data_IF_863830705881
#
_entry.id   IF_863830705881
#
_cell.length_a   1.000
_cell.length_b   1.000
_cell.length_c   1.000
_cell.angle_alpha   90.00
_cell.angle_beta   90.00
_cell.angle_gamma   90.00
#
_symmetry.space_group_name_H-M   'P 1'
#
loop_
_entity.id
_entity.type
_entity.pdbx_description
1 polymer ?
#
# COMPACT_ATOMS: atom_id res chain seq x y z
N UNK A 1 19.16 -0.37 -0.04
CA UNK A 1 18.96 0.91 1.54
C UNK A 1 19.40 2.14 1.12
N UNK A 2 20.15 2.61 -0.14
CA UNK A 2 20.59 4.06 -0.27
C UNK A 2 19.42 4.63 -1.06
N UNK A 3 18.57 4.09 -1.66
CA UNK A 3 18.20 5.01 -2.86
C UNK A 3 16.39 6.01 -2.07
N UNK A 4 16.49 5.66 -0.48
CA UNK A 4 15.47 5.83 0.32
C UNK A 4 15.99 7.45 0.86
N UNK A 5 17.32 8.12 0.92
CA UNK A 5 17.42 8.61 1.97
C UNK A 5 17.88 10.19 0.55
N UNK A 6 17.42 10.05 -0.34
CA UNK A 6 18.16 11.32 -1.55
C UNK A 6 17.25 12.06 -2.03
N UNK A 7 15.58 12.19 -1.62
CA UNK A 7 14.50 12.71 -1.80
C UNK A 7 13.83 13.18 -0.76
N UNK A 8 14.42 14.10 0.39
CA UNK A 8 14.60 14.49 1.66
C UNK A 8 15.29 15.90 1.26
N UNK A 9 14.70 17.00 0.55
CA UNK A 9 15.06 18.33 0.37
C UNK A 9 14.37 19.01 0.20
N UNK A 10 13.25 19.99 0.78
CA UNK A 10 11.97 20.49 0.21
C UNK A 10 13.01 21.89 -0.41
N UNK A 11 12.31 22.64 -1.04
CA UNK A 11 12.02 24.38 -0.73
C UNK A 11 10.28 24.84 -0.45
N UNK A 12 10.11 25.37 0.45
CA UNK A 12 8.78 26.30 0.89
C UNK A 12 7.86 26.76 -0.43
N UNK A 13 6.90 26.59 -0.66
CA UNK A 13 6.52 27.86 -1.45
C UNK A 13 4.92 28.01 -0.84
N UNK A 14 4.98 29.52 -0.06
CA UNK A 14 3.52 29.84 0.06
C UNK A 14 2.50 30.70 -1.11
N UNK A 15 1.31 30.75 -1.51
CA UNK A 15 0.46 31.47 -2.06
C UNK A 15 -0.96 31.37 -1.89
N UNK A 16 -1.25 32.53 -1.74
CA UNK A 16 -2.92 32.78 -1.35
C UNK A 16 -4.19 32.64 -1.72
N UNK A 17 -5.33 32.27 -1.85
CA UNK A 17 -6.15 32.00 -1.95
C UNK A 17 -7.00 32.89 -2.32
N UNK A 18 -7.86 32.56 -3.37
CA UNK A 18 -9.17 34.03 -3.71
C UNK A 18 -10.36 32.79 -4.73
N UNK A 19 -11.63 33.04 -4.20
CA UNK A 19 -12.73 32.86 -4.74
C UNK A 19 -13.55 33.70 -4.26
N UNK A 20 -15.03 34.08 -4.61
CA UNK A 20 -15.68 33.22 -5.61
C UNK A 20 -16.85 34.05 -7.33
N UNK A 21 -17.18 33.22 -8.24
CA UNK A 21 -18.64 33.72 -8.62
C UNK A 21 -18.68 33.90 -9.74
N UNK A 22 -20.05 33.93 -10.68
CA UNK A 22 -21.42 32.99 -9.98
C UNK A 22 -21.77 32.17 -11.13
N UNK A 23 -22.92 31.52 -11.13
CA UNK A 23 -24.03 30.40 -11.36
C UNK A 23 -24.35 30.50 -13.05
N UNK A 24 -24.56 29.37 -13.96
CA UNK A 24 -25.53 29.35 -14.31
C UNK A 24 -26.29 28.11 -14.52
N UNK A 25 -27.09 28.20 -14.55
CA UNK A 25 -28.27 26.70 -14.29
C UNK A 25 -28.23 25.91 -15.72
N UNK A 26 -27.91 24.78 -16.06
CA UNK A 26 -28.77 23.98 -17.00
C UNK A 26 -29.19 23.02 -16.55
N UNK A 27 -30.75 23.36 -16.87
CA UNK A 27 -31.98 22.24 -16.99
C UNK A 27 -31.17 20.84 -17.39
N UNK A 28 -31.57 19.46 -17.05
CA UNK A 28 -31.58 18.71 -18.17
C UNK A 28 -32.64 17.70 -17.75
N UNK A 29 -33.26 16.91 -18.71
CA UNK A 29 -34.21 16.53 -18.46
C UNK A 29 -33.85 14.89 -18.05
N UNK A 30 -35.02 14.45 -17.62
CA UNK A 30 -35.06 13.21 -17.32
C UNK A 30 -35.09 11.95 -18.69
N UNK A 31 -34.05 11.36 -18.71
CA UNK A 31 -33.97 10.00 -19.42
C UNK A 31 -34.43 8.96 -18.69
N UNK A 32 -35.21 8.60 -19.61
CA UNK A 32 -36.28 6.94 -19.43
C UNK A 32 -35.44 5.87 -19.36
N UNK A 33 -34.95 5.26 -18.38
CA UNK A 33 -34.15 4.10 -17.92
C UNK A 33 -34.78 2.77 -18.79
N UNK A 34 -34.28 2.70 -19.80
CA UNK A 34 -34.73 0.98 -20.64
C UNK A 34 -34.35 -0.08 -19.56
N UNK A 35 -34.72 -1.15 -19.69
CA UNK A 35 -34.47 -2.23 -18.39
C UNK A 35 -33.51 -2.97 -19.12
N UNK A 36 -32.77 -3.41 -18.28
CA UNK A 36 -31.46 -4.76 -17.98
C UNK A 36 -32.05 -5.72 -18.87
N UNK A 37 -31.08 -6.52 -20.01
CA UNK A 37 -31.44 -7.81 -20.24
C UNK A 37 -30.69 -8.69 -19.16
N UNK A 38 -31.70 -10.34 -18.76
CA UNK A 38 -31.18 -11.14 -17.84
C UNK A 38 -29.73 -11.87 -18.42
N UNK A 39 -28.59 -11.30 -17.18
CA UNK A 39 -27.70 -12.57 -17.59
C UNK A 39 -27.80 -13.84 -18.14
N UNK A 40 -26.99 -14.09 -18.78
CA UNK A 40 -27.12 -15.40 -19.48
C UNK A 40 -26.19 -16.32 -18.45
N UNK A 41 -26.42 -17.23 -18.32
CA UNK A 41 -26.00 -18.30 -17.63
C UNK A 41 -24.69 -19.19 -18.06
N UNK A 42 -23.22 -19.11 -17.51
CA UNK A 42 -22.45 -19.42 -18.05
C UNK A 42 -22.45 -21.23 -17.56
N UNK A 43 -22.00 -22.47 -18.42
CA UNK A 43 -22.23 -23.76 -18.11
C UNK A 43 -20.30 -23.80 -17.18
N UNK A 44 -20.54 -24.44 -15.99
CA UNK A 44 -19.62 -24.91 -15.40
C UNK A 44 -18.37 -26.09 -16.46
N UNK A 45 -17.59 -25.36 -16.65
CA UNK A 45 -16.13 -25.72 -16.65
C UNK A 45 -15.38 -26.64 -15.71
N UNK A 46 -15.22 -27.84 -16.08
CA UNK A 46 -15.20 -29.42 -14.99
C UNK A 46 -13.17 -28.88 -15.43
N UNK A 47 -12.63 -28.15 -14.15
CA UNK A 47 -10.97 -28.46 -14.35
C UNK A 47 -10.72 -29.69 -14.23
N UNK A 48 -9.61 -30.27 -15.14
CA UNK A 48 -9.01 -31.77 -14.61
C UNK A 48 -7.60 -31.16 -13.92
N UNK A 49 -8.07 -31.93 -13.01
CA UNK A 49 -6.79 -31.63 -12.13
C UNK A 49 -5.70 -32.11 -12.63
N UNK A 50 -4.30 -30.81 -12.80
CA UNK A 50 -3.08 -31.42 -12.66
C UNK A 50 -2.46 -31.71 -11.55
N UNK A 51 -2.39 -32.91 -11.23
CA UNK A 51 -1.91 -33.87 -10.64
C UNK A 51 -0.12 -33.44 -10.57
N UNK A 52 0.67 -32.33 -9.62
CA UNK A 52 2.00 -32.28 -9.85
C UNK A 52 2.27 -33.48 -8.97
N UNK A 53 3.72 -34.39 -10.17
CA UNK A 53 3.89 -35.52 -9.45
C UNK A 53 5.38 -34.55 -8.65
N UNK A 54 5.60 -34.97 -7.31
CA UNK A 54 7.05 -34.27 -6.49
C UNK A 54 7.95 -35.17 -7.09
N UNK A 55 9.33 -34.43 -7.39
CA UNK A 55 10.38 -34.60 -7.27
C UNK A 55 11.01 -35.47 -5.82
N UNK A 56 11.70 -36.58 -6.27
CA UNK A 56 12.06 -37.02 -4.89
C UNK A 56 13.39 -36.55 -4.26
N UNK A 57 13.25 -36.63 -2.85
CA UNK A 57 14.32 -35.58 -2.29
C UNK A 57 15.99 -35.99 -2.50
N UNK A 58 16.85 -35.30 -2.80
CA UNK A 58 18.37 -34.67 -2.83
C UNK A 58 18.71 -35.41 -1.58
N UNK A 59 20.04 -36.57 -1.67
CA UNK A 59 20.69 -37.28 -0.80
C UNK A 59 21.63 -36.29 -0.07
N UNK A 60 21.36 -35.92 1.30
CA UNK A 60 22.12 -35.19 1.92
C UNK A 60 23.80 -35.46 2.27
N UNK A 61 25.14 -34.95 2.22
CA UNK A 61 26.10 -36.16 2.57
C UNK A 61 26.60 -35.68 4.29
N UNK A 62 26.94 -36.98 5.04
CA UNK A 62 27.06 -36.81 6.72
C UNK A 62 27.89 -35.41 7.15
N UNK A 63 27.19 -34.64 8.24
CA UNK A 63 27.39 -34.06 9.04
C UNK A 63 28.86 -34.44 9.64
N UNK A 64 30.08 -33.76 9.88
CA UNK A 64 31.03 -33.94 10.76
C UNK A 64 30.92 -33.61 12.59
N UNK A 65 31.21 -34.67 13.05
CA UNK A 65 31.09 -34.42 14.18
C UNK A 65 31.64 -33.08 15.29
N UNK A 66 30.89 -32.52 16.33
CA UNK A 66 31.35 -31.30 16.82
C UNK A 66 32.55 -31.60 17.36
N UNK A 67 33.77 -30.69 17.91
CA UNK A 67 34.77 -30.75 18.17
C UNK A 67 34.43 -29.95 19.44
N UNK A 68 34.61 -30.03 20.66
CA UNK A 68 34.32 -29.64 22.13
C UNK A 68 35.98 -28.34 21.80
N UNK A 69 35.79 -27.30 22.29
CA UNK A 69 36.12 -26.07 22.56
C UNK A 69 35.93 -25.40 24.49
N UNK A 70 36.57 -25.04 24.59
CA UNK A 70 36.35 -24.91 26.54
C UNK A 70 35.67 -23.48 26.56
N UNK A 71 35.11 -23.01 27.29
CA UNK A 71 34.37 -21.51 27.80
C UNK A 71 35.29 -20.48 28.42
N UNK A 72 35.36 -19.62 27.85
CA UNK A 72 35.79 -18.31 28.65
C UNK A 72 35.16 -18.00 29.32
N UNK A 73 35.98 -17.38 30.95
CA UNK A 73 35.29 -17.11 32.04
C UNK A 73 34.94 -16.04 32.52
N UNK A 74 33.50 -15.98 33.32
CA UNK A 74 32.60 -14.97 33.79
C UNK A 74 33.27 -13.39 33.98
N UNK A 75 32.50 -12.16 33.67
CA UNK A 75 32.51 -11.09 33.88
C UNK A 75 31.45 -9.91 33.37
N UNK A 76 30.87 -9.26 33.64
CA UNK A 76 30.17 -9.09 34.64
C UNK A 76 28.57 -9.02 33.81
N UNK A 77 27.38 -8.87 35.07
CA UNK A 77 26.33 -8.86 34.85
C UNK A 77 25.65 -7.02 33.99
N UNK A 78 25.82 -6.84 33.31
CA UNK A 78 25.26 -5.89 32.54
C UNK A 78 23.40 -6.14 32.43
N UNK A 79 22.40 -6.39 33.15
CA UNK A 79 21.18 -5.98 33.35
C UNK A 79 20.51 -5.36 32.23
N UNK A 80 20.54 -5.79 31.14
CA UNK A 80 20.13 -5.14 29.66
C UNK A 80 18.08 -5.30 30.12
N UNK A 81 17.85 -4.13 29.45
CA UNK A 81 16.15 -4.22 29.66
C UNK A 81 15.71 -5.03 28.20
N UNK A 82 16.24 -6.75 28.35
CA UNK A 82 15.96 -7.43 26.47
C UNK A 82 14.09 -7.50 26.52
N UNK A 83 13.31 -7.31 27.67
CA UNK A 83 11.91 -7.42 27.86
C UNK A 83 10.86 -6.51 26.58
N UNK A 84 11.35 -5.29 26.98
CA UNK A 84 10.92 -4.40 25.71
C UNK A 84 10.94 -4.75 24.35
N UNK A 85 11.85 -4.87 23.56
CA UNK A 85 12.21 -4.67 22.14
C UNK A 85 11.43 -6.64 22.09
N UNK A 86 11.30 -7.62 23.07
CA UNK A 86 10.75 -8.76 22.05
C UNK A 86 9.31 -8.57 22.63
N UNK A 87 8.50 -7.94 23.64
CA UNK A 87 7.20 -7.88 23.83
C UNK A 87 6.65 -6.63 22.62
N UNK A 88 7.72 -5.61 21.94
CA UNK A 88 7.01 -4.80 21.07
C UNK A 88 7.00 -5.43 19.80
N UNK A 89 8.16 -6.94 19.21
CA UNK A 89 8.17 -7.53 18.14
C UNK A 89 6.64 -8.14 18.17
N UNK A 90 6.25 -9.17 19.28
CA UNK A 90 5.43 -9.54 19.37
C UNK A 90 4.19 -8.92 19.23
N UNK A 91 3.80 -7.94 19.68
CA UNK A 91 2.30 -6.68 19.92
C UNK A 91 2.57 -6.41 17.94
N UNK A 92 3.61 -6.31 17.68
CA UNK A 92 3.32 -5.57 16.44
C UNK A 92 3.23 -7.12 15.23
N UNK A 93 3.56 -8.22 15.29
CA UNK A 93 3.27 -9.47 14.89
C UNK A 93 2.50 -9.60 14.70
N UNK A 94 1.43 -9.69 16.06
CA UNK A 94 -0.23 -9.53 15.67
C UNK A 94 -0.74 -9.03 15.24
N UNK A 95 -0.68 -7.75 15.27
CA UNK A 95 -1.24 -6.49 14.47
C UNK A 95 -1.24 -6.94 12.71
N UNK A 96 -0.16 -7.50 12.58
CA UNK A 96 0.56 -7.47 11.07
C UNK A 96 -0.28 -9.01 10.62
N UNK A 97 -0.16 -9.76 11.66
CA UNK A 97 -0.51 -11.00 11.18
C UNK A 97 -2.41 -11.29 10.92
N UNK A 98 -3.01 -9.83 10.65
CA UNK A 98 -4.62 -9.81 10.19
C UNK A 98 -4.55 -9.40 9.24
N UNK A 99 -3.51 -9.27 8.20
CA UNK A 99 -3.03 -9.02 6.68
C UNK A 99 -2.68 -10.08 5.90
N UNK A 100 -3.06 -10.07 4.92
CA UNK A 100 -2.35 -10.74 3.66
C UNK A 100 -0.99 -10.80 3.32
N UNK A 101 -0.32 -9.74 3.80
CA UNK A 101 1.11 -9.38 4.06
C UNK A 101 2.21 -8.96 5.18
N UNK A 102 1.64 -10.18 5.62
CA UNK A 102 2.36 -9.61 7.47
C UNK A 102 3.78 -9.47 7.24
N UNK A 103 4.32 -9.84 6.22
CA UNK A 103 6.43 -9.57 6.00
C UNK A 103 6.23 -8.00 5.83
N UNK A 104 5.58 -7.82 5.23
CA UNK A 104 5.69 -6.21 4.20
C UNK A 104 5.53 -5.53 5.28
N UNK A 105 3.98 -5.79 6.06
CA UNK A 105 3.45 -4.54 7.38
C UNK A 105 4.77 -4.76 8.16
N UNK A 106 5.31 -6.13 8.79
CA UNK A 106 6.63 -5.57 9.60
C UNK A 106 7.44 -4.79 9.85
N UNK A 107 8.12 -5.30 7.79
CA UNK A 107 9.64 -4.45 7.49
C UNK A 107 9.03 -2.54 7.22
N UNK A 108 7.57 -2.68 6.79
CA UNK A 108 7.28 -0.99 6.70
C UNK A 108 6.93 -0.32 8.13
N UNK A 109 6.45 -1.29 8.51
CA UNK A 109 5.99 -0.56 10.44
C UNK A 109 7.28 -0.58 11.30
N UNK A 110 7.96 -1.36 11.25
CA UNK A 110 9.23 -1.65 12.40
C UNK A 110 9.98 -0.89 12.70
N UNK A 111 10.77 -0.49 11.31
CA UNK A 111 11.20 0.98 11.08
C UNK A 111 11.13 2.10 12.09
N UNK A 112 9.98 3.00 11.98
CA UNK A 112 8.99 3.67 12.27
C UNK A 112 8.55 4.11 13.62
N UNK A 113 8.52 2.79 14.61
CA UNK A 113 7.79 2.49 15.48
C UNK A 113 8.69 3.33 16.56
N UNK A 114 7.79 4.56 17.32
CA UNK A 114 8.44 5.24 18.40
C UNK A 114 7.35 4.49 19.76
N UNK A 115 8.00 4.30 21.03
CA UNK A 115 6.67 4.41 22.11
C UNK A 115 5.61 3.12 22.12
N UNK A 116 4.50 2.93 22.57
CA UNK A 116 3.18 1.90 22.84
C UNK A 116 3.03 1.15 21.40
N UNK A 117 2.86 0.37 21.15
CA UNK A 117 2.39 -0.57 19.73
C UNK A 117 0.98 -0.55 20.07
N UNK A 118 0.40 -0.12 19.26
CA UNK A 118 -0.88 -0.46 19.35
C UNK A 118 -2.02 -0.41 17.81
N UNK A 119 -2.85 -1.11 18.06
CA UNK A 119 -3.41 -1.04 16.52
C UNK A 119 -3.58 0.50 15.60
N UNK A 120 -4.42 1.62 16.69
CA UNK A 120 -4.70 2.63 15.94
C UNK A 120 -2.64 3.28 15.47
N UNK A 121 -1.60 2.95 16.34
CA UNK A 121 -0.38 3.73 16.16
C UNK A 121 0.04 2.70 15.32
N UNK A 122 0.02 1.79 14.85
CA UNK A 122 0.28 0.53 13.23
C UNK A 122 -0.52 2.02 12.51
N UNK A 123 -1.37 1.64 12.34
CA UNK A 123 -2.58 1.77 11.08
C UNK A 123 -1.94 3.43 10.87
N UNK A 124 -1.73 4.32 11.62
CA UNK A 124 -1.34 5.78 11.22
C UNK A 124 0.13 5.97 10.57
N UNK A 125 1.36 4.82 11.35
CA UNK A 125 2.13 4.96 10.45
C UNK A 125 1.87 4.44 8.69
N UNK A 126 1.26 3.06 9.23
CA UNK A 126 1.03 2.52 7.97
C UNK A 126 0.04 3.11 6.82
N UNK A 127 -0.77 4.51 7.07
CA UNK A 127 -1.21 5.69 6.40
C UNK A 127 -0.53 6.70 6.00
N UNK A 128 0.94 7.20 6.32
CA UNK A 128 2.00 8.06 6.12
C UNK A 128 2.71 7.18 4.98
N UNK A 129 3.12 6.39 5.59
CA UNK A 129 4.13 5.55 4.68
C UNK A 129 3.19 5.18 3.34
N UNK A 130 1.88 5.10 2.64
CA UNK A 130 1.55 4.85 1.58
C UNK A 130 1.46 6.13 1.53
N UNK A 131 0.66 7.08 2.03
CA UNK A 131 1.14 9.02 1.43
C UNK A 131 1.99 9.21 1.15
N UNK A 132 3.18 8.76 1.87
CA UNK A 132 4.68 8.79 0.66
C UNK A 132 4.62 8.29 0.10
N UNK A 133 4.32 6.94 -0.49
CA UNK A 133 4.62 5.62 -1.24
C UNK A 133 3.67 6.83 -2.43
N UNK A 134 2.74 7.23 -2.59
CA UNK A 134 1.85 7.84 -3.25
C UNK A 134 2.60 8.94 -4.01
N UNK A 135 2.91 10.25 -3.35
CA UNK A 135 3.62 11.09 -3.41
C UNK A 135 4.91 10.97 -4.15
N UNK A 136 5.87 9.90 -3.71
CA UNK A 136 6.82 9.37 -5.02
C UNK A 136 6.07 8.83 -6.22
N UNK A 137 5.20 8.16 -6.38
CA UNK A 137 5.03 7.72 -7.25
C UNK A 137 4.11 9.01 -8.58
N UNK A 138 3.33 10.05 -8.08
CA UNK A 138 3.09 11.01 -8.45
C UNK A 138 4.40 11.90 -9.12
N UNK A 139 5.49 12.29 -8.79
CA UNK A 139 6.70 12.60 -8.75
C UNK A 139 7.54 11.79 -9.78
N UNK A 140 6.94 10.43 -9.91
CA UNK A 140 7.75 9.68 -11.27
C UNK A 140 7.35 10.02 -12.08
N UNK A 141 5.53 9.84 -11.77
CA UNK A 141 5.05 9.69 -13.35
C UNK A 141 5.01 11.17 -13.87
N UNK A 142 5.04 12.20 -12.92
CA UNK A 142 4.93 13.52 -13.54
C UNK A 142 6.52 13.47 -14.47
N UNK A 143 7.03 13.28 -13.88
CA UNK A 143 8.69 13.15 -14.33
C UNK A 143 8.49 12.43 -15.54
N UNK A 144 8.00 11.52 -15.83
CA UNK A 144 7.75 10.95 -17.21
C UNK A 144 7.16 11.30 -18.22
N UNK A 145 6.10 12.11 -18.06
CA UNK A 145 4.90 12.72 -18.70
C UNK A 145 5.63 14.20 -19.07
N UNK A 146 6.59 14.58 -18.24
CA UNK A 146 7.46 16.16 -18.89
C UNK A 146 8.79 15.38 -19.62
N UNK A 147 8.66 14.06 -19.82
CA UNK A 147 9.99 13.86 -20.86
C UNK A 147 9.60 14.10 -22.24
N UNK A 148 10.62 14.44 -22.96
CA UNK A 148 10.60 14.69 -24.45
C UNK A 148 10.36 13.18 -25.43
N UNK A 149 10.94 12.18 -24.85
CA UNK A 149 11.02 11.11 -25.21
C UNK A 149 9.97 9.74 -25.33
N UNK A 150 8.98 10.51 -23.97
CA UNK A 150 7.68 9.70 -24.11
C UNK A 150 6.63 10.19 -25.14
N UNK A 151 6.29 9.22 -25.51
CA UNK A 151 4.91 9.52 -26.77
C UNK A 151 3.56 10.15 -25.88
N UNK A 152 2.81 10.64 -26.87
CA UNK A 152 1.48 11.16 -26.78
C UNK A 152 0.55 10.34 -25.88
N UNK A 153 0.54 8.91 -26.36
CA UNK A 153 -0.06 8.01 -25.20
C UNK A 153 0.04 7.56 -24.07
N UNK A 154 1.64 7.82 -24.20
CA UNK A 154 2.00 7.29 -22.76
C UNK A 154 1.95 8.19 -21.86
N UNK A 155 1.60 9.64 -22.05
CA UNK A 155 1.74 10.98 -21.31
C UNK A 155 0.27 11.07 -20.55
N UNK A 156 -0.96 10.38 -22.11
CA UNK A 156 -2.34 10.24 -21.52
C UNK A 156 -2.68 9.48 -20.17
N UNK A 157 -1.72 8.18 -20.43
CA UNK A 157 -2.05 7.43 -19.58
C UNK A 157 -1.54 7.78 -17.86
N UNK A 158 0.01 8.40 -17.84
CA UNK A 158 0.38 8.62 -17.02
C UNK A 158 -0.23 10.02 -16.35
N UNK A 159 -0.85 10.89 -17.36
CA UNK A 159 -1.84 11.55 -16.61
C UNK A 159 -2.64 11.48 -15.40
N UNK A 160 -3.46 10.18 -15.78
CA UNK A 160 -4.55 9.68 -15.50
C UNK A 160 -3.89 8.99 -13.85
N UNK A 161 -2.75 8.39 -14.20
CA UNK A 161 -2.25 7.80 -12.94
C UNK A 161 -1.63 9.22 -11.69
N UNK A 162 -1.13 9.91 -12.42
CA UNK A 162 -0.98 11.41 -11.58
C UNK A 162 -2.09 12.07 -10.50
N UNK A 163 -3.15 12.22 -11.59
CA UNK A 163 -4.69 12.19 -10.81
C UNK A 163 -5.30 11.34 -10.13
N UNK A 164 -5.31 9.67 -10.11
CA UNK A 164 -5.30 8.76 -9.54
C UNK A 164 -4.42 8.81 -7.89
N UNK A 165 -3.17 8.98 -8.12
CA UNK A 165 -1.94 8.84 -7.10
C UNK A 165 -2.73 9.78 -6.20
N UNK A 166 -2.58 11.14 -6.61
CA UNK A 166 -2.97 12.45 -6.01
C UNK A 166 -4.76 12.47 -5.19
N UNK A 167 -5.23 11.78 -6.05
CA UNK A 167 -6.60 11.33 -5.22
C UNK A 167 -6.23 10.03 -3.65
N UNK A 168 -5.15 9.45 -3.73
CA UNK A 168 -5.22 8.71 -2.95
C UNK A 168 -4.45 8.88 -1.96
N UNK A 169 -3.33 10.21 -1.83
CA UNK A 169 -2.99 11.24 -1.43
C UNK A 169 -3.81 11.84 -0.59
N UNK A 170 -5.06 12.55 -1.08
CA UNK A 170 -6.20 13.19 -0.32
C UNK A 170 -7.13 12.10 0.47
N UNK A 171 -7.23 11.27 -0.14
CA UNK A 171 -8.27 10.21 0.59
C UNK A 171 -7.53 9.76 2.10
N UNK A 172 -5.80 9.21 2.16
CA UNK A 172 -5.51 9.47 3.12
C UNK A 172 -5.17 10.22 4.44
N UNK A 173 -5.21 11.25 3.76
CA UNK A 173 -5.32 12.66 4.62
C UNK A 173 -6.96 12.82 5.50
N UNK A 174 -7.88 12.28 4.71
CA UNK A 174 -9.25 11.96 5.38
C UNK A 174 -9.29 11.30 5.56
N UNK A 175 -8.61 10.03 5.89
CA UNK A 175 -8.58 8.81 6.81
C UNK A 175 -7.78 9.15 7.95
N UNK A 176 -6.97 9.76 7.95
CA UNK A 176 -6.25 10.50 9.58
C UNK A 176 -7.19 11.19 10.25
N UNK A 177 -7.76 12.10 9.96
CA UNK A 177 -9.33 12.76 10.12
C UNK A 177 -10.18 11.74 10.39
N UNK A 178 -10.15 10.75 10.07
CA UNK A 178 -11.58 9.74 10.20
C UNK A 178 -10.72 9.28 11.55
N UNK A 179 -9.86 8.40 11.70
CA UNK A 179 -9.25 8.31 12.67
C UNK A 179 -9.64 9.02 14.36
N UNK A 180 -8.83 10.17 13.80
CA UNK A 180 -9.07 11.59 14.89
C UNK A 180 -10.71 11.69 15.21
N UNK A 181 -11.49 11.67 14.44
CA UNK A 181 -13.31 11.46 14.51
C UNK A 181 -13.89 10.33 15.38
N UNK A 182 -13.18 9.43 15.67
CA UNK A 182 -13.71 8.13 15.74
C UNK A 182 -14.56 7.67 14.44
N UNK A 183 -14.76 7.95 13.54
CA UNK A 183 -15.45 7.17 12.54
C UNK A 183 -15.09 6.38 11.27
N UNK A 184 -15.48 4.99 11.67
CA UNK A 184 -15.23 3.65 11.27
C UNK A 184 -15.48 3.35 9.98
N UNK A 185 -16.54 3.62 9.73
CA UNK A 185 -17.07 3.65 8.13
C UNK A 185 -16.86 4.57 7.33
N UNK A 186 -16.40 6.04 7.80
CA UNK A 186 -15.67 6.95 6.38
C UNK A 186 -14.00 6.39 5.95
N UNK A 187 -13.66 5.86 7.34
CA UNK A 187 -11.76 5.25 7.74
C UNK A 187 -12.27 4.10 6.51
N UNK A 188 -12.75 3.60 6.46
CA UNK A 188 -12.77 1.86 5.98
C UNK A 188 -13.28 1.97 4.41
N UNK A 189 -14.31 3.29 4.12
CA UNK A 189 -14.24 3.84 2.50
C UNK A 189 -12.97 4.37 1.90
N UNK A 190 -12.35 4.81 2.60
CA UNK A 190 -11.35 6.09 2.60
C UNK A 190 -10.17 4.96 1.94
N UNK A 191 -9.99 4.10 2.53
CA UNK A 191 -8.87 3.20 2.66
C UNK A 191 -9.15 1.92 1.58
N UNK A 192 -10.41 2.10 0.93
CA UNK A 192 -10.91 0.77 0.06
C UNK A 192 -10.79 1.55 -1.21
N UNK A 193 -10.90 2.79 -0.88
CA UNK A 193 -10.80 4.03 -2.26
C UNK A 193 -9.32 3.83 -2.68
N UNK A 194 -8.52 3.63 -1.73
CA UNK A 194 -6.73 3.75 -2.18
C UNK A 194 -6.57 2.76 -2.81
N UNK A 195 -6.93 1.52 -2.51
CA UNK A 195 -6.61 0.38 -3.64
C UNK A 195 -6.92 0.38 -5.06
N UNK A 196 -7.65 1.20 -5.26
CA UNK A 196 -8.79 1.96 -6.46
C UNK A 196 -7.91 2.30 -7.57
N UNK A 197 -6.94 3.19 -6.71
CA UNK A 197 -6.28 4.15 -7.56
C UNK A 197 -4.71 3.78 -8.55
N UNK A 198 -4.15 2.69 -7.58
CA UNK A 198 -3.17 2.16 -8.55
C UNK A 198 -3.98 1.25 -9.89
N UNK A 199 -4.76 0.40 -9.35
CA UNK A 199 -5.60 -0.37 -10.13
C UNK A 199 -5.92 0.52 -11.47
N UNK A 200 -6.84 2.42 -11.52
CA UNK A 200 -6.64 2.91 -12.48
C UNK A 200 -5.54 3.33 -13.02
N UNK A 201 -4.82 3.19 -12.28
CA UNK A 201 -3.45 3.56 -13.53
C UNK A 201 -3.03 2.69 -14.25
N UNK A 202 -3.01 1.58 -13.91
CA UNK A 202 -2.41 0.34 -14.49
C UNK A 202 -3.48 0.22 -16.08
N UNK A 203 -5.10 0.62 -15.33
CA UNK A 203 -6.19 -0.03 -16.55
C UNK A 203 -5.72 1.64 -17.72
N UNK A 204 -5.46 2.49 -16.75
CA UNK A 204 -5.20 3.13 -18.66
C UNK A 204 -3.93 3.29 -19.32
N UNK A 205 -3.21 2.47 -18.68
CA UNK A 205 -2.04 1.83 -20.10
C UNK A 205 -2.70 0.56 -20.72
N UNK A 206 -3.19 -0.38 -19.94
CA UNK A 206 -4.02 -1.54 -20.73
C UNK A 206 -4.95 -1.24 -21.45
N UNK A 207 -5.86 -0.09 -21.33
CA UNK A 207 -6.91 0.44 -22.94
C UNK A 207 -5.74 0.63 -24.11
N UNK A 208 -4.77 0.54 -23.95
CA UNK A 208 -3.80 0.37 -25.42
C UNK A 208 -3.14 -0.88 -25.29
N UNK A 209 -3.14 -2.13 -26.22
CA UNK A 209 -2.78 -3.56 -26.08
C UNK A 209 -1.34 -3.74 -26.07
N UNK A 210 -0.62 -2.41 -26.13
CA UNK A 210 0.53 -2.62 -26.88
C UNK A 210 1.47 -1.51 -25.88
N UNK A 211 1.20 -1.47 -24.68
CA UNK A 211 1.92 -0.48 -23.77
C UNK A 211 1.58 -1.16 -22.58
N UNK A 212 2.74 -1.09 -21.84
CA UNK A 212 3.38 -1.59 -20.72
C UNK A 212 3.27 -0.41 -19.72
N UNK A 213 2.98 -0.27 -18.17
CA UNK A 213 2.91 0.71 -17.67
C UNK A 213 4.57 0.28 -16.85
N UNK A 214 5.39 1.91 -16.83
CA UNK A 214 6.33 1.91 -16.27
C UNK A 214 6.62 1.80 -14.68
N UNK A 215 4.86 2.30 -14.11
CA UNK A 215 4.79 2.47 -13.17
C UNK A 215 4.28 0.94 -12.27
N UNK A 216 4.14 -0.18 -13.00
CA UNK A 216 3.66 -1.51 -12.25
C UNK A 216 4.21 -2.01 -11.34
N UNK A 217 5.42 -1.79 -10.82
CA UNK A 217 6.08 -2.11 -9.39
C UNK A 217 6.05 -0.95 -8.93
N UNK A 218 5.64 -0.25 -8.93
CA UNK A 218 4.88 1.03 -7.94
C UNK A 218 3.42 0.78 -7.80
N UNK A 219 2.67 0.65 -8.28
CA UNK A 219 1.21 0.19 -8.09
C UNK A 219 1.13 -0.61 -7.49
N UNK A 220 1.90 -1.59 -7.69
CA UNK A 220 1.93 -2.92 -7.06
C UNK A 220 2.75 -3.13 -5.55
N UNK A 221 3.10 -1.92 -5.25
CA UNK A 221 3.84 -1.74 -4.08
C UNK A 221 2.31 -1.01 -3.25
N UNK A 222 1.72 -0.12 -3.61
CA UNK A 222 0.65 0.80 -3.30
C UNK A 222 -0.61 -0.19 -3.02
N UNK A 223 -0.40 -0.83 -3.96
CA UNK A 223 -1.95 -1.83 -3.58
C UNK A 223 -1.62 -2.54 -2.01
N UNK A 224 -0.38 -3.13 -1.98
CA UNK A 224 -0.28 -3.91 -0.90
C UNK A 224 0.01 -3.06 0.41
N UNK A 225 0.58 -2.41 0.17
CA UNK A 225 0.72 -0.75 1.32
C UNK A 225 -0.95 -0.36 1.92
N UNK A 226 -1.75 -0.72 0.79
CA UNK A 226 -3.20 -0.07 0.96
C UNK A 226 -4.36 -1.81 1.29
N UNK A 227 -4.02 -2.60 1.31
CA UNK A 227 -4.13 -3.58 1.79
C UNK A 227 -4.00 -3.91 3.14
N UNK A 228 -2.98 -3.50 3.47
CA UNK A 228 -2.46 -3.27 5.11
C UNK A 228 -3.12 -2.85 5.80
N UNK A 229 -3.12 -1.40 5.08
CA UNK A 229 -3.55 -0.52 5.94
C UNK A 229 -5.38 -0.77 6.51
N UNK A 230 -5.98 -1.25 5.40
CA UNK A 230 -7.24 -1.57 5.50
C UNK A 230 -7.75 -2.80 6.12
N UNK A 231 -7.15 -3.62 5.43
CA UNK A 231 -6.97 -5.07 7.50
C UNK A 231 -7.07 -4.49 8.36
N UNK A 232 -5.87 -3.98 8.79
CA UNK A 232 -5.73 -3.27 9.93
C UNK A 232 -6.60 -2.50 10.55
N UNK A 233 -7.08 -1.41 9.89
CA UNK A 233 -8.60 -1.03 10.06
C UNK A 233 -9.41 -1.93 10.46
N UNK A 234 -9.89 -2.40 9.65
CA UNK A 234 -11.03 -3.55 9.83
C UNK A 234 -10.72 -4.18 11.05
N UNK A 235 -9.56 -4.52 11.74
CA UNK A 235 -9.17 -5.20 13.13
C UNK A 235 -9.73 -4.19 14.33
N UNK A 236 -10.14 -2.93 14.14
CA UNK A 236 -9.76 -2.18 15.11
C UNK A 236 -11.06 -2.16 16.21
N UNK A 237 -11.68 -2.37 17.16
CA UNK A 237 -12.41 -1.94 18.33
C UNK A 237 -12.34 -0.64 18.64
N UNK A 238 -13.25 -0.11 18.12
CA UNK A 238 -13.74 1.81 18.53
C UNK A 238 -14.44 1.40 20.32
N UNK A 239 -13.94 1.79 21.16
CA UNK A 239 -14.89 1.30 22.17
C UNK A 239 -15.07 3.31 23.11
#
# INVERSE_FOLDING_TARGET
MELYNNVYSHPEASGTADAPGPATSFISAATARSPLPPPASSPAIQSPHCRRQLPPPAIQPPLPSPVSSPSPPDSPTHSAPTLPLLSGNAALTKICDVTDYPAECLATVAPLLAGEINPISVLKIGIHVLQKSFEVATAVATKLTNDLSTSAEVKDALDTCVESFDSGVADLNDALAAISGHDIGRLSTLLSATITYSDTCEEAFSEQPHLESPLKEMDQHLDKLASINLAISASLQWS
#
